data_IF_113581102228
#
_entry.id   IF_113581102228
#
_cell.length_a   1.000
_cell.length_b   1.000
_cell.length_c   1.000
_cell.angle_alpha   90.00
_cell.angle_beta   90.00
_cell.angle_gamma   90.00
#
_symmetry.space_group_name_H-M   'P 1'
#
loop_
_entity.id
_entity.type
_entity.pdbx_description
1 polymer ?
#
# COMPACT_ATOMS: atom_id res chain seq x y z
N UNK A 1 56.10 -42.89 -36.96
CA UNK A 1 55.07 -41.74 -37.33
C UNK A 1 54.22 -41.71 -36.21
N UNK A 2 53.80 -40.76 -35.83
CA UNK A 2 53.31 -40.07 -34.24
C UNK A 2 51.76 -40.03 -34.86
N UNK A 3 51.00 -40.15 -33.63
CA UNK A 3 49.62 -39.35 -33.77
C UNK A 3 48.98 -40.22 -32.39
N UNK A 4 49.17 -39.28 -31.20
CA UNK A 4 48.72 -39.17 -30.04
C UNK A 4 47.44 -38.60 -30.31
N UNK A 5 46.37 -38.89 -29.80
CA UNK A 5 44.88 -38.05 -30.12
C UNK A 5 44.36 -38.02 -28.44
N UNK A 6 44.56 -37.04 -27.86
CA UNK A 6 43.77 -36.47 -26.69
C UNK A 6 42.78 -36.36 -26.21
N UNK A 7 42.49 -37.53 -25.65
CA UNK A 7 40.57 -37.13 -25.43
C UNK A 7 40.88 -36.42 -24.42
N UNK A 8 40.17 -35.25 -24.38
CA UNK A 8 39.99 -34.25 -23.38
C UNK A 8 38.65 -34.66 -23.08
N UNK A 9 38.48 -34.31 -20.97
CA UNK A 9 37.32 -34.66 -20.64
C UNK A 9 36.65 -33.55 -20.87
N UNK A 10 35.87 -33.47 -21.46
CA UNK A 10 34.39 -32.45 -21.48
C UNK A 10 33.86 -32.43 -20.05
N UNK A 11 34.53 -31.96 -19.19
CA UNK A 11 34.18 -31.58 -17.66
C UNK A 11 32.80 -31.16 -18.01
N UNK A 12 31.65 -31.92 -17.77
CA UNK A 12 29.99 -31.87 -17.55
C UNK A 12 30.36 -30.87 -15.92
N UNK A 13 30.67 -29.36 -16.45
CA UNK A 13 30.19 -28.44 -15.08
C UNK A 13 28.73 -28.25 -15.54
N UNK A 14 28.26 -29.54 -14.96
CA UNK A 14 26.76 -29.16 -14.94
C UNK A 14 26.55 -28.50 -13.52
N UNK A 15 26.57 -27.21 -14.05
CA UNK A 15 25.72 -26.33 -13.16
C UNK A 15 24.60 -26.82 -12.94
N UNK A 16 24.31 -27.22 -11.51
CA UNK A 16 22.91 -27.33 -10.61
C UNK A 16 22.54 -26.32 -10.64
N UNK A 17 21.46 -26.62 -11.38
CA UNK A 17 20.23 -25.59 -11.09
C UNK A 17 19.90 -25.77 -10.52
N UNK A 18 20.22 -25.52 -9.03
CA UNK A 18 19.75 -25.38 -7.89
C UNK A 18 17.90 -24.87 -8.09
N UNK A 19 17.14 -25.23 -8.37
CA UNK A 19 15.61 -25.29 -7.94
C UNK A 19 15.35 -24.52 -6.96
N UNK A 20 15.84 -23.80 -6.29
CA UNK A 20 15.01 -23.99 -4.80
C UNK A 20 13.85 -23.80 -5.02
N UNK A 21 13.22 -25.05 -5.12
CA UNK A 21 12.13 -25.74 -4.87
C UNK A 21 11.78 -25.19 -3.03
N UNK A 22 11.17 -24.07 -3.28
CA UNK A 22 10.96 -23.31 -1.66
C UNK A 22 10.07 -24.54 -1.74
N UNK A 23 9.76 -25.17 -0.33
CA UNK A 23 8.68 -25.92 -0.09
C UNK A 23 7.82 -24.83 0.37
N UNK A 24 6.50 -24.62 -0.05
CA UNK A 24 5.66 -23.40 0.69
C UNK A 24 5.25 -24.49 1.30
N UNK A 25 4.47 -24.02 2.66
CA UNK A 25 3.86 -24.67 3.69
C UNK A 25 2.39 -24.07 3.68
N UNK A 26 1.47 -24.43 4.41
CA UNK A 26 -0.15 -23.78 4.52
C UNK A 26 0.02 -22.65 5.33
N UNK A 27 0.37 -21.58 5.14
CA UNK A 27 0.32 -20.13 5.97
C UNK A 27 -1.07 -19.83 6.75
N UNK A 28 -1.21 -18.92 7.56
CA UNK A 28 -2.08 -18.35 8.53
C UNK A 28 -2.40 -17.17 7.56
N UNK A 29 -1.74 -16.66 7.47
CA UNK A 29 -2.09 -15.44 6.54
C UNK A 29 -2.92 -16.05 5.22
N UNK A 30 -2.79 -16.85 4.66
CA UNK A 30 -4.01 -17.22 3.58
C UNK A 30 -5.01 -17.12 4.18
N UNK A 31 -5.25 -17.88 5.82
CA UNK A 31 -6.80 -18.00 6.15
C UNK A 31 -7.56 -16.91 6.16
N UNK A 32 -7.00 -15.90 6.38
CA UNK A 32 -8.01 -14.85 6.81
C UNK A 32 -7.86 -13.66 6.10
N UNK A 33 -8.64 -13.08 4.89
CA UNK A 33 -8.99 -12.01 4.47
C UNK A 33 -8.72 -10.67 4.95
N UNK A 34 -7.84 -9.96 4.69
CA UNK A 34 -7.43 -8.42 4.70
C UNK A 34 -8.43 -7.26 4.35
N UNK A 35 -8.27 -6.13 4.79
CA UNK A 35 -9.14 -5.24 4.22
C UNK A 35 -8.94 -4.12 3.41
N UNK A 36 -8.81 -3.94 2.05
CA UNK A 36 -8.47 -3.37 1.32
C UNK A 36 -8.49 -2.02 0.81
N UNK A 37 -8.45 -1.01 2.28
CA UNK A 37 -8.35 0.14 2.12
C UNK A 37 -7.32 0.92 1.69
N UNK A 38 -7.58 2.09 0.82
CA UNK A 38 -6.39 2.76 0.40
C UNK A 38 -5.76 2.99 1.53
N UNK A 39 -4.32 3.54 1.01
CA UNK A 39 -3.29 4.51 1.97
C UNK A 39 -4.31 5.92 2.61
N UNK A 40 -4.86 6.73 1.41
CA UNK A 40 -5.26 7.77 1.97
C UNK A 40 -6.44 7.83 3.32
N UNK A 41 -7.54 6.89 2.85
CA UNK A 41 -8.79 6.39 3.79
C UNK A 41 -8.36 5.49 5.14
N UNK A 42 -6.51 5.16 5.03
CA UNK A 42 -6.05 4.38 6.12
C UNK A 42 -5.70 5.62 7.10
N UNK A 43 -6.11 5.21 8.45
CA UNK A 43 -5.90 6.04 9.83
C UNK A 43 -4.75 5.87 10.06
N UNK A 44 -3.59 4.86 9.95
CA UNK A 44 -2.75 4.51 10.43
C UNK A 44 -2.30 3.21 9.82
N UNK A 45 -0.98 2.72 9.64
CA UNK A 45 -0.50 1.64 9.13
C UNK A 45 0.03 0.53 10.58
N UNK A 46 -0.21 0.84 11.84
CA UNK A 46 -0.12 0.16 12.54
C UNK A 46 -0.76 -1.63 13.17
N UNK A 47 -0.48 -2.46 13.45
CA UNK A 47 -0.96 -3.69 13.31
C UNK A 47 -2.37 -3.89 14.15
N UNK A 48 -2.75 -2.87 15.01
CA UNK A 48 -3.78 -3.02 16.21
C UNK A 48 -4.65 -1.95 15.09
N UNK A 49 -4.82 -1.09 14.12
CA UNK A 49 -5.61 -0.49 13.55
C UNK A 49 -5.72 -1.22 11.59
N UNK A 50 -5.19 -1.94 11.33
CA UNK A 50 -5.33 -2.81 10.18
C UNK A 50 -6.63 -3.65 9.78
N UNK A 51 -7.71 -3.77 10.73
CA UNK A 51 -8.72 -4.57 11.24
C UNK A 51 -9.86 -3.48 10.93
N UNK A 52 -10.66 -3.49 10.18
CA UNK A 52 -11.90 -3.25 9.66
C UNK A 52 -12.57 -1.99 10.57
N UNK A 53 -12.65 -0.73 10.27
CA UNK A 53 -13.25 0.02 11.61
C UNK A 53 -14.63 -0.31 12.23
N UNK A 54 -15.34 -1.00 11.46
CA UNK A 54 -16.63 -1.41 12.27
C UNK A 54 -16.64 -2.61 13.12
N UNK A 55 -15.34 -3.18 13.07
CA UNK A 55 -15.14 -4.69 14.07
C UNK A 55 -15.22 -4.18 15.49
N UNK A 56 -14.64 -2.66 15.65
CA UNK A 56 -15.21 -1.83 16.89
C UNK A 56 -16.33 -1.66 17.81
N UNK A 57 -16.75 -1.55 16.45
CA UNK A 57 -18.21 -1.35 17.05
C UNK A 57 -19.17 -2.74 17.61
N UNK A 58 -18.67 -3.80 16.42
CA UNK A 58 -19.57 -4.99 16.56
C UNK A 58 -18.44 -5.56 17.84
N UNK A 59 -17.63 -5.40 18.39
CA UNK A 59 -16.93 -5.55 19.42
C UNK A 59 -17.77 -5.05 21.03
N UNK A 60 -17.84 -4.04 20.82
CA UNK A 60 -19.11 -2.96 21.65
C UNK A 60 -20.22 -3.87 21.77
N UNK A 61 -20.99 -4.23 20.62
CA UNK A 61 -21.98 -4.59 20.69
C UNK A 61 -22.42 -6.10 20.99
N UNK A 62 -21.36 -6.69 20.65
CA UNK A 62 -21.05 -8.10 21.10
C UNK A 62 -21.82 -9.00 20.25
N UNK A 63 -22.50 -8.50 19.07
CA UNK A 63 -23.00 -9.02 17.83
C UNK A 63 -21.98 -8.72 16.18
N UNK A 64 -22.75 -9.59 15.32
CA UNK A 64 -21.74 -9.52 14.29
C UNK A 64 -22.31 -8.92 12.83
N UNK A 65 -21.94 -8.01 12.28
CA UNK A 65 -22.32 -7.46 11.58
C UNK A 65 -22.08 -8.12 10.01
N UNK A 66 -22.49 -8.09 8.96
CA UNK A 66 -22.56 -9.16 8.02
C UNK A 66 -22.80 -7.74 6.24
N UNK A 67 -22.93 -6.99 6.77
CA UNK A 67 -23.27 -5.63 5.43
C UNK A 67 -22.78 -5.51 3.82
N UNK A 68 -23.09 -6.65 3.19
CA UNK A 68 -22.07 -7.10 2.08
C UNK A 68 -21.37 -5.87 1.51
N UNK A 69 -22.20 -4.53 1.27
CA UNK A 69 -21.70 -3.93 0.09
C UNK A 69 -21.98 -2.28 0.97
N UNK A 70 -20.78 -1.64 2.04
CA UNK A 70 -21.22 -0.49 2.92
C UNK A 70 -21.43 0.80 1.65
N UNK A 71 -20.50 1.00 0.72
CA UNK A 71 -20.43 2.15 -0.35
C UNK A 71 -20.07 1.70 -1.45
N UNK A 72 -19.56 1.88 -2.42
CA UNK A 72 -18.73 2.09 -4.41
C UNK A 72 -18.33 3.91 -4.01
N UNK A 73 -16.96 3.99 -4.49
CA UNK A 73 -17.09 5.26 -5.04
C UNK A 73 -18.00 5.36 -6.41
N UNK A 74 -17.97 6.62 -6.36
CA UNK A 74 -19.13 7.13 -7.65
C UNK A 74 -18.44 7.26 -9.02
N UNK A 75 -18.90 6.93 -10.05
CA UNK A 75 -18.29 6.69 -11.38
C UNK A 75 -17.08 8.23 -11.40
N UNK A 76 -17.47 9.04 -10.87
CA UNK A 76 -16.51 10.48 -10.88
C UNK A 76 -15.89 10.80 -9.68
N UNK A 77 -14.67 10.22 -9.10
CA UNK A 77 -15.45 10.41 -7.61
C UNK A 77 -14.06 11.18 -7.79
N UNK A 78 -13.99 13.21 -7.39
CA UNK A 78 -13.32 13.87 -7.76
C UNK A 78 -13.37 14.10 -6.15
N UNK A 79 -12.01 14.61 -5.36
CA UNK A 79 -11.83 15.31 -3.88
C UNK A 79 -11.02 16.55 -4.16
N UNK A 80 -11.20 17.44 -3.19
CA UNK A 80 -10.38 18.78 -3.41
C UNK A 80 -9.42 18.34 -2.55
N UNK A 81 -8.26 19.01 -2.61
CA UNK A 81 -6.84 18.94 -1.70
C UNK A 81 -7.19 19.52 -0.30
N UNK A 82 -7.23 18.01 0.69
CA UNK A 82 -7.38 18.59 2.06
C UNK A 82 -5.76 19.08 2.70
N UNK A 83 -5.94 20.29 3.38
CA UNK A 83 -5.03 20.68 4.38
C UNK A 83 -5.27 20.40 6.23
N UNK A 84 -4.29 20.52 6.43
CA UNK A 84 -3.76 20.65 8.26
C UNK A 84 -5.28 21.52 8.90
N UNK A 85 -5.76 20.56 9.91
CA UNK A 85 -7.09 21.39 10.30
C UNK A 85 -6.54 22.92 11.08
N UNK A 86 -5.65 23.15 11.82
CA UNK A 86 -5.49 24.46 11.87
C UNK A 86 -5.73 25.15 10.82
N UNK A 87 -4.66 25.04 10.01
CA UNK A 87 -4.30 25.90 8.88
C UNK A 87 -5.22 26.28 7.65
N UNK A 88 -6.46 25.36 7.86
CA UNK A 88 -7.76 24.57 7.11
C UNK A 88 -8.80 26.65 7.83
N UNK A 89 -8.55 26.59 8.69
CA UNK A 89 -9.15 27.85 9.36
C UNK A 89 -8.53 29.22 9.84
N UNK A 90 -7.16 29.15 10.27
CA UNK A 90 -6.24 30.15 10.29
C UNK A 90 -5.02 30.48 9.32
N UNK A 91 -5.61 30.25 7.83
CA UNK A 91 -4.68 30.82 6.98
C UNK A 91 -4.67 32.32 6.98
N UNK A 92 -3.52 32.84 7.04
CA UNK A 92 -2.44 34.00 7.01
C UNK A 92 -3.18 34.68 6.03
N UNK A 93 -3.80 35.93 5.52
CA UNK A 93 -3.94 36.15 4.17
C UNK A 93 -2.98 36.94 3.37
N UNK A 94 -1.69 36.19 3.97
CA UNK A 94 -0.24 37.13 3.35
C UNK A 94 -0.31 37.00 1.38
N UNK A 95 0.32 37.78 0.69
CA UNK A 95 0.20 37.61 -0.40
C UNK A 95 1.93 38.50 -1.10
N UNK A 96 2.12 37.89 -2.12
CA UNK A 96 3.02 38.43 -2.84
C UNK A 96 3.09 38.82 -4.03
N UNK A 97 3.18 40.05 -5.00
CA UNK A 97 3.09 40.44 -6.31
C UNK A 97 1.54 39.84 -6.21
N UNK A 98 1.22 38.58 -7.12
CA UNK A 98 0.16 37.90 -8.17
C UNK A 98 0.14 36.63 -7.01
N UNK A 99 0.37 36.46 -6.07
CA UNK A 99 0.34 35.45 -5.48
C UNK A 99 0.07 35.19 -3.54
N UNK A 100 -1.22 34.40 -3.50
CA UNK A 100 -1.28 33.72 -2.19
C UNK A 100 -0.22 33.17 -1.48
N UNK A 101 0.36 33.65 -0.31
CA UNK A 101 1.86 32.48 -0.16
C UNK A 101 1.15 32.13 1.56
N UNK A 102 1.04 31.29 1.76
CA UNK A 102 1.34 29.95 3.11
C UNK A 102 2.59 29.74 3.37
N UNK A 103 2.65 29.38 4.80
CA UNK A 103 4.35 28.33 4.91
C UNK A 103 3.94 27.30 4.23
N UNK A 104 2.67 26.53 3.58
CA UNK A 104 2.32 25.04 3.23
C UNK A 104 2.15 25.11 1.81
N UNK A 105 1.48 25.60 1.36
CA UNK A 105 0.76 26.63 -0.31
C UNK A 105 0.60 27.80 -0.37
N UNK A 106 1.04 27.90 -1.98
CA UNK A 106 0.50 28.92 -2.78
C UNK A 106 -0.99 29.11 -3.45
N UNK A 107 -1.29 29.85 -3.55
CA UNK A 107 -2.19 30.16 -4.78
C UNK A 107 -2.30 31.28 -5.85
N UNK A 108 -2.99 31.34 -6.55
CA UNK A 108 -2.98 32.33 -7.66
C UNK A 108 -4.22 33.42 -6.79
N UNK A 109 -3.40 34.69 -7.01
CA UNK A 109 -4.21 36.07 -6.10
C UNK A 109 -4.14 37.10 -7.55
N UNK A 110 -5.82 37.57 -8.01
CA UNK A 110 -5.49 38.91 -8.88
C UNK A 110 -4.83 39.51 -8.69
#
# INVERSE_FOLDING_TARGET
MLSFRAIAPIGICGAALTVHLRHLSVRTEDFFSKEAISHARRVSWAPHTTEKKQGVFAKLARSNFSDPLPSSFTQEPYYEEAIEAHRLHHRPDVYIYKYNVSPTHMSLRE
#
